data_IF_582401374072
#
_entry.id   IF_582401374072
#
_cell.length_a   1.000
_cell.length_b   1.000
_cell.length_c   1.000
_cell.angle_alpha   90.00
_cell.angle_beta   90.00
_cell.angle_gamma   90.00
#
_symmetry.space_group_name_H-M   'P 1'
#
loop_
_entity.id
_entity.type
_entity.pdbx_description
1 polymer ?
#
# COMPACT_ATOMS: atom_id res chain seq x y z
N UNK A 1 -0.91 6.20 -23.50
CA UNK A 1 -1.17 5.56 -22.54
C UNK A 1 -0.43 4.20 -22.15
N UNK A 2 0.57 4.07 -23.13
CA UNK A 2 1.65 2.96 -22.54
C UNK A 2 2.38 4.13 -21.72
N UNK A 3 3.04 4.66 -21.92
CA UNK A 3 4.22 5.67 -21.16
C UNK A 3 2.95 6.14 -19.66
N UNK A 4 1.42 6.37 -19.80
CA UNK A 4 0.33 6.54 -18.53
C UNK A 4 0.65 5.31 -17.91
N UNK A 5 0.83 4.15 -18.50
CA UNK A 5 0.86 3.17 -17.47
C UNK A 5 1.84 2.86 -16.74
N UNK A 6 3.46 3.23 -17.41
CA UNK A 6 4.59 2.90 -17.43
C UNK A 6 4.39 4.11 -15.78
N UNK A 7 4.42 5.09 -15.72
CA UNK A 7 4.37 6.05 -14.80
C UNK A 7 3.34 5.53 -13.28
N UNK A 8 2.03 5.18 -13.54
CA UNK A 8 1.13 4.76 -12.15
C UNK A 8 1.94 3.91 -11.69
N UNK A 9 3.02 2.63 -12.68
CA UNK A 9 2.94 1.99 -11.77
C UNK A 9 4.61 2.01 -11.05
N UNK A 10 5.25 3.03 -11.58
CA UNK A 10 6.53 3.80 -10.78
C UNK A 10 6.00 4.64 -9.79
N UNK A 11 5.23 4.94 -9.97
CA UNK A 11 4.10 5.71 -8.51
C UNK A 11 4.13 4.65 -7.81
N UNK A 12 3.09 3.65 -8.12
CA UNK A 12 2.45 2.76 -7.24
C UNK A 12 3.91 2.43 -6.40
N UNK A 13 5.00 1.71 -7.34
CA UNK A 13 6.61 1.37 -6.08
C UNK A 13 6.65 1.73 -5.61
N UNK A 14 6.46 3.35 -5.55
CA UNK A 14 7.23 4.27 -4.92
C UNK A 14 6.18 4.49 -3.84
N UNK A 15 5.34 4.41 -3.63
CA UNK A 15 4.14 4.34 -2.45
C UNK A 15 4.47 3.54 -1.50
N UNK A 16 4.94 1.99 -2.57
CA UNK A 16 5.20 0.91 -1.42
C UNK A 16 6.07 1.06 -1.27
N UNK A 17 7.40 1.59 -1.00
CA UNK A 17 8.25 1.97 -0.61
C UNK A 17 8.49 2.48 0.78
N UNK A 18 7.61 3.75 0.21
CA UNK A 18 7.46 4.41 1.40
C UNK A 18 6.07 4.32 2.51
N UNK A 19 5.28 3.87 2.33
CA UNK A 19 4.65 2.44 2.98
C UNK A 19 5.13 1.60 3.92
N UNK A 20 6.61 0.57 3.40
CA UNK A 20 7.13 -0.38 4.14
C UNK A 20 8.26 0.76 4.64
N UNK A 21 8.77 1.73 4.77
CA UNK A 21 10.14 2.36 5.34
C UNK A 21 8.68 2.88 6.66
N UNK A 22 7.61 3.29 6.73
CA UNK A 22 7.02 4.27 7.35
C UNK A 22 6.36 3.29 8.36
N UNK A 23 6.23 2.32 8.05
CA UNK A 23 5.29 1.08 9.04
C UNK A 23 6.62 1.09 10.18
N UNK A 24 7.54 0.54 10.42
CA UNK A 24 8.29 0.50 11.59
C UNK A 24 8.39 2.45 12.93
N UNK A 25 8.46 3.30 11.95
CA UNK A 25 7.78 4.41 12.51
C UNK A 25 6.65 4.37 13.31
N UNK A 26 6.07 4.08 12.73
CA UNK A 26 4.05 3.97 13.33
C UNK A 26 4.02 2.68 14.54
N UNK A 27 4.70 1.80 14.25
CA UNK A 27 5.02 0.91 15.18
C UNK A 27 5.80 1.34 16.76
N UNK A 28 6.98 2.29 16.54
CA UNK A 28 7.33 2.66 17.41
C UNK A 28 7.08 3.83 18.02
N UNK A 29 6.08 4.47 17.09
CA UNK A 29 5.31 5.75 17.91
C UNK A 29 4.00 5.31 18.63
N UNK A 30 3.50 3.94 18.65
CA UNK A 30 2.53 3.60 19.42
C UNK A 30 2.85 2.51 20.24
N UNK A 31 4.48 2.21 20.19
CA UNK A 31 5.15 1.63 21.48
C UNK A 31 5.34 2.69 22.45
N UNK A 32 5.73 3.77 22.04
CA UNK A 32 5.67 5.44 23.11
C UNK A 32 4.82 5.88 23.93
N UNK A 33 3.61 5.64 23.17
CA UNK A 33 2.62 6.26 23.50
C UNK A 33 1.70 5.51 24.49
N UNK A 34 1.71 3.97 24.15
CA UNK A 34 0.81 2.64 25.22
C UNK A 34 2.00 1.56 25.57
N UNK A 35 2.75 2.69 26.85
CA UNK A 35 3.84 1.81 27.79
C UNK A 35 3.33 0.80 28.19
N UNK A 36 1.82 0.43 28.46
CA UNK A 36 1.46 -0.77 29.05
C UNK A 36 0.76 -2.20 28.28
N UNK A 37 1.07 -1.89 26.68
CA UNK A 37 0.75 -2.63 25.62
C UNK A 37 2.22 -2.94 24.82
N UNK A 38 3.11 -3.46 25.54
CA UNK A 38 3.95 -3.95 24.52
C UNK A 38 3.66 -5.25 24.13
N UNK A 39 4.53 -5.47 22.97
CA UNK A 39 4.79 -6.92 21.93
C UNK A 39 3.58 -6.92 21.02
N UNK A 40 2.68 -5.64 20.81
CA UNK A 40 1.99 -5.84 19.55
C UNK A 40 3.11 -5.71 17.91
N UNK A 41 4.23 -5.81 18.02
CA UNK A 41 4.64 -5.58 16.68
C UNK A 41 4.10 -6.63 15.79
N UNK A 42 4.68 -7.88 16.43
CA UNK A 42 4.15 -8.91 15.40
C UNK A 42 3.01 -9.00 14.74
N UNK A 43 1.94 -8.58 15.67
CA UNK A 43 0.39 -8.05 15.15
C UNK A 43 0.17 -7.15 13.48
N UNK A 44 1.27 -5.85 13.88
CA UNK A 44 1.01 -4.44 13.22
C UNK A 44 1.64 -5.56 11.57
N UNK A 45 3.07 -6.54 11.50
CA UNK A 45 3.68 -6.62 10.42
C UNK A 45 3.24 -8.02 10.15
N UNK A 46 1.75 -8.90 10.99
CA UNK A 46 1.20 -9.89 10.58
C UNK A 46 0.16 -9.64 9.77
N UNK A 47 -0.49 -8.42 10.09
CA UNK A 47 -1.84 -7.88 9.64
C UNK A 47 -1.12 -7.15 8.37
N UNK A 48 0.28 -6.33 7.93
CA UNK A 48 0.14 -5.94 6.92
C UNK A 48 0.70 -6.84 5.72
N UNK A 49 1.15 -7.59 6.18
CA UNK A 49 1.39 -8.84 5.30
C UNK A 49 0.28 -9.48 4.70
N UNK A 50 -0.79 -10.20 5.59
CA UNK A 50 -2.22 -10.48 5.41
C UNK A 50 -2.76 -9.67 4.50
N UNK A 51 -2.84 -8.08 4.50
CA UNK A 51 -3.50 -6.91 3.58
C UNK A 51 -3.09 -6.82 2.51
N UNK A 52 -1.78 -6.87 2.39
CA UNK A 52 -0.58 -6.93 1.31
C UNK A 52 -0.70 -8.23 -0.01
N UNK A 53 -1.45 -9.14 0.65
CA UNK A 53 -1.47 -10.13 0.06
C UNK A 53 -3.50 -10.77 -0.29
N UNK A 54 -3.87 -10.37 0.19
CA UNK A 54 -5.41 -10.33 -0.10
C UNK A 54 -5.90 -9.20 -0.88
N UNK A 55 -5.08 -8.14 -1.00
CA UNK A 55 -5.12 -6.99 -1.60
C UNK A 55 -4.94 -7.53 -3.61
N UNK A 56 -3.58 -7.69 -3.69
CA UNK A 56 -3.15 -8.55 -4.54
C UNK A 56 -3.95 -9.45 -5.44
N UNK A 57 -4.88 -10.36 -4.46
CA UNK A 57 -5.48 -11.84 -4.54
C UNK A 57 -6.86 -11.20 -4.59
N UNK A 58 -7.26 -9.79 -4.41
CA UNK A 58 -8.54 -9.44 -4.15
C UNK A 58 -8.58 -8.61 -5.87
N UNK A 59 -7.36 -7.92 -6.13
CA UNK A 59 -7.30 -7.59 -7.16
C UNK A 59 -7.33 -7.67 -8.48
N UNK A 60 -6.83 -9.62 -8.52
CA UNK A 60 -6.96 -10.50 -9.51
C UNK A 60 -8.52 -10.86 -9.45
N UNK A 61 -8.84 -11.39 -8.47
CA UNK A 61 -10.17 -11.99 -8.18
C UNK A 61 -11.29 -10.89 -9.08
N UNK A 62 -11.49 -9.92 -8.63
CA UNK A 62 -12.21 -8.43 -8.69
C UNK A 62 -12.18 -8.11 -10.66
N UNK A 63 -10.96 -7.98 -11.19
CA UNK A 63 -10.36 -8.08 -12.03
C UNK A 63 -10.86 -9.28 -13.23
N UNK A 64 -10.81 -10.92 -13.05
CA UNK A 64 -11.38 -11.48 -13.40
C UNK A 64 -13.54 -11.72 -13.53
N UNK A 65 -13.62 -11.41 -12.49
CA UNK A 65 -15.24 -11.03 -12.47
C UNK A 65 -15.66 -9.96 -13.34
N UNK A 66 -14.79 -8.78 -13.40
CA UNK A 66 -15.26 -8.15 -14.09
C UNK A 66 -15.27 -8.37 -15.67
N UNK A 67 -14.18 -9.36 -15.99
CA UNK A 67 -13.89 -9.51 -17.28
C UNK A 67 -14.70 -10.47 -17.92
N UNK A 68 -15.30 -11.59 -17.01
CA UNK A 68 -16.38 -12.62 -17.12
C UNK A 68 -17.75 -11.92 -17.31
N UNK A 69 -18.05 -10.92 -16.14
CA UNK A 69 -19.79 -10.11 -16.73
C UNK A 69 -19.50 -9.40 -17.93
N UNK A 70 -18.35 -8.98 -18.66
CA UNK A 70 -18.10 -8.07 -19.86
C UNK A 70 -18.09 -8.79 -20.91
N UNK A 71 -17.79 -10.28 -21.01
CA UNK A 71 -18.25 -11.51 -21.83
C UNK A 71 -17.02 -11.54 -22.30
N UNK A 72 -16.18 -11.45 -21.89
CA UNK A 72 -14.55 -11.85 -22.24
C UNK A 72 -13.87 -13.05 -22.58
N UNK A 73 -13.83 -13.49 -23.84
CA UNK A 73 -13.41 -15.26 -24.33
C UNK A 73 -11.85 -14.85 -24.79
N UNK A 74 -11.69 -15.82 -24.14
CA UNK A 74 -10.25 -15.87 -24.68
C UNK A 74 -9.63 -16.86 -25.82
N UNK A 75 -9.05 -16.26 -26.74
CA UNK A 75 -8.95 -16.71 -28.16
C UNK A 75 -9.91 -16.04 -29.36
N UNK A 76 -11.16 -14.88 -28.74
CA UNK A 76 -11.87 -14.81 -29.58
C UNK A 76 -10.95 -13.80 -30.60
N UNK A 77 -11.19 -13.57 -32.14
CA UNK A 77 -10.66 -12.56 -33.34
C UNK A 77 -11.10 -11.39 -33.34
N UNK A 78 -12.59 -11.37 -32.61
CA UNK A 78 -13.32 -9.88 -32.49
C UNK A 78 -14.01 -10.23 -30.67
N UNK A 79 -13.57 -8.94 -30.59
CA UNK A 79 -13.66 -8.96 -29.02
C UNK A 79 -14.81 -7.42 -29.15
N UNK A 80 -15.67 -7.56 -28.28
CA UNK A 80 -16.72 -6.83 -28.22
C UNK A 80 -16.36 -5.63 -27.32
N UNK A 81 -17.10 -4.18 -28.02
CA UNK A 81 -16.27 -3.12 -26.87
C UNK A 81 -16.72 -2.81 -25.52
N UNK A 82 -17.45 -3.19 -25.08
CA UNK A 82 -17.65 -3.47 -23.76
C UNK A 82 -16.82 -4.19 -23.12
N UNK A 83 -15.91 -5.44 -23.72
CA UNK A 83 -14.47 -6.06 -23.16
C UNK A 83 -13.42 -4.86 -22.67
N UNK A 84 -13.06 -4.16 -24.15
CA UNK A 84 -12.34 -3.24 -24.57
C UNK A 84 -12.31 -1.96 -23.54
N UNK A 85 -13.54 -1.90 -23.28
CA UNK A 85 -13.85 -0.48 -22.66
C UNK A 85 -13.25 -0.84 -20.71
N UNK A 86 -14.16 -2.14 -20.79
CA UNK A 86 -13.49 -2.85 -18.95
C UNK A 86 -11.68 -2.57 -18.83
N UNK A 87 -11.14 -3.62 -19.72
CA UNK A 87 -9.97 -3.74 -19.40
C UNK A 87 -9.34 -1.98 -19.62
N UNK A 88 -9.85 -0.98 -20.35
CA UNK A 88 -9.64 0.35 -20.39
C UNK A 88 -9.28 0.46 -18.90
N UNK A 89 -10.53 0.67 -18.21
CA UNK A 89 -11.25 1.16 -16.93
C UNK A 89 -10.02 0.95 -16.42
N UNK A 90 -10.24 -0.82 -16.05
CA UNK A 90 -9.33 -1.75 -15.00
C UNK A 90 -8.18 -1.39 -15.27
N UNK A 91 -7.05 -0.95 -15.98
CA UNK A 91 -5.53 -0.66 -16.81
C UNK A 91 -5.72 0.66 -16.25
N UNK A 92 -6.33 2.17 -16.33
CA UNK A 92 -6.17 2.99 -16.04
C UNK A 92 -7.14 4.00 -14.96
N UNK A 93 -8.45 4.05 -15.29
CA UNK A 93 -8.83 5.22 -13.87
C UNK A 93 -8.88 4.06 -12.72
N UNK A 94 -9.44 2.69 -12.89
CA UNK A 94 -9.17 2.08 -11.39
C UNK A 94 -7.75 2.17 -10.67
N UNK A 95 -6.26 2.06 -11.33
CA UNK A 95 -5.18 2.33 -10.29
C UNK A 95 -5.28 3.57 -10.12
N UNK A 96 -5.70 4.41 -10.72
CA UNK A 96 -5.43 6.44 -10.53
C UNK A 96 -6.23 6.03 -9.40
N UNK A 97 -7.44 5.91 -9.32
CA UNK A 97 -8.26 6.39 -8.09
C UNK A 97 -7.41 5.98 -6.99
N UNK A 98 -7.33 4.67 -6.79
CA UNK A 98 -6.34 3.80 -5.55
C UNK A 98 -5.04 4.55 -5.31
N UNK A 99 -4.42 5.10 -6.48
CA UNK A 99 -3.57 5.84 -5.74
C UNK A 99 -4.02 7.27 -5.35
N UNK A 100 -4.68 8.30 -5.44
CA UNK A 100 -5.28 9.21 -5.30
C UNK A 100 -5.68 9.00 -3.57
N UNK A 101 -6.29 8.03 -3.69
CA UNK A 101 -6.94 7.83 -2.22
C UNK A 101 -5.79 7.14 -1.46
N UNK A 102 -5.25 6.66 -1.85
CA UNK A 102 -3.76 6.34 -0.92
C UNK A 102 -2.96 7.58 -0.57
N UNK A 103 -2.58 8.10 -1.43
CA UNK A 103 -1.83 10.21 -1.98
C UNK A 103 -2.79 10.43 -0.74
N UNK A 104 -4.20 10.83 -0.69
CA UNK A 104 -4.82 11.10 0.32
C UNK A 104 -4.97 11.21 1.73
N UNK A 105 -4.55 9.67 2.21
CA UNK A 105 -4.58 9.07 3.17
C UNK A 105 -2.61 9.77 3.81
N UNK A 106 -1.72 9.27 3.09
CA UNK A 106 -0.78 9.82 3.43
C UNK A 106 -0.73 11.85 3.71
N UNK A 107 -1.15 12.37 2.96
CA UNK A 107 -1.62 13.97 3.38
C UNK A 107 -2.25 14.15 4.40
N UNK A 108 -3.13 13.29 5.33
CA UNK A 108 -3.73 13.37 6.31
C UNK A 108 -2.87 12.39 7.18
N UNK A 109 -1.73 12.40 7.37
CA UNK A 109 -0.78 12.09 8.02
C UNK A 109 0.14 12.87 8.35
N UNK A 110 0.10 13.83 9.42
CA UNK A 110 1.02 14.62 9.75
C UNK A 110 2.04 14.42 10.55
N UNK A 111 3.19 14.01 9.92
CA UNK A 111 4.37 13.70 9.95
C UNK A 111 5.07 14.65 10.88
N UNK A 112 5.09 15.73 12.13
CA UNK A 112 5.58 16.82 12.18
C UNK A 112 7.16 16.15 12.54
N UNK A 113 8.04 16.50 12.04
CA UNK A 113 9.58 16.22 12.65
C UNK A 113 9.77 16.60 13.90
N UNK A 114 9.43 17.75 14.82
CA UNK A 114 9.29 17.26 15.56
C UNK A 114 8.99 16.10 17.07
N UNK A 115 7.75 15.52 16.59
CA UNK A 115 7.43 14.41 17.09
C UNK A 115 8.41 12.88 16.42
N UNK A 116 8.99 12.90 15.50
CA UNK A 116 9.99 11.72 15.23
C UNK A 116 10.76 11.74 16.03
N UNK A 117 11.58 13.05 16.41
CA UNK A 117 12.94 13.50 17.05
C UNK A 117 12.99 12.97 18.55
N UNK A 118 11.40 13.72 19.15
CA UNK A 118 11.00 13.10 20.66
C UNK A 118 10.97 11.32 20.86
N UNK A 119 10.38 11.00 19.94
CA UNK A 119 10.49 9.73 19.32
C UNK A 119 11.95 8.65 19.65
N UNK A 120 12.66 9.49 18.92
CA UNK A 120 13.96 9.29 18.49
C UNK A 120 14.88 9.20 20.12
N UNK A 121 14.70 10.01 20.97
CA UNK A 121 15.54 10.55 22.29
C UNK A 121 14.75 9.56 22.90
N UNK A 122 13.04 9.66 23.16
CA UNK A 122 12.92 8.72 24.01
C UNK A 122 12.95 6.86 23.88
N UNK A 123 13.44 6.31 22.50
CA UNK A 123 14.28 5.05 22.40
C UNK A 123 15.19 5.42 22.79
N UNK A 124 16.01 6.28 22.58
CA UNK A 124 17.95 6.54 23.08
C UNK A 124 17.91 6.37 24.50
N UNK A 125 16.83 7.21 25.22
CA UNK A 125 17.01 6.68 26.66
C UNK A 125 16.50 5.32 27.35
N UNK A 126 15.96 4.91 26.75
CA UNK A 126 15.06 3.41 26.83
C UNK A 126 15.99 2.06 26.20
N UNK A 127 17.41 2.23 26.05
CA UNK A 127 18.07 1.76 25.94
C UNK A 127 18.34 0.66 24.12
N UNK A 128 17.13 1.15 23.51
CA UNK A 128 16.57 0.70 22.32
C UNK A 128 17.81 0.93 20.96
N UNK A 129 18.57 0.01 21.01
CA UNK A 129 19.62 0.21 19.75
C UNK A 129 19.43 0.32 17.94
N UNK A 130 19.03 0.80 17.37
CA UNK A 130 17.93 1.09 15.94
C UNK A 130 18.84 -1.11 15.32
N UNK A 131 17.53 -1.60 15.53
CA UNK A 131 17.79 -2.79 14.56
C UNK A 131 17.52 -2.56 13.18
N UNK A 132 17.02 -1.52 12.92
CA UNK A 132 16.50 -1.53 11.62
C UNK A 132 17.45 -1.03 9.99
N UNK A 133 18.80 -1.14 10.30
CA UNK A 133 19.46 -1.48 8.81
C UNK A 133 19.45 -2.50 8.49
N UNK A 134 19.39 -3.78 9.34
CA UNK A 134 19.61 -5.02 8.61
C UNK A 134 18.49 -6.09 8.10
N UNK A 135 17.16 -5.30 8.03
CA UNK A 135 16.37 -6.51 7.70
C UNK A 135 15.33 -5.84 6.43
#
# INVERSE_FOLDING_TARGET
>A
IFLFIIMNYLIAIQLFIYFRSMLPDVVDDFKVKNPSCQDLEPLFYSCYGFFSKLGGDMSVGVSTLVLYFAGYKPGACKHNPEVIFSLWVLFAPVPICLLLISLMIFCFYPINEEQQRKIQDALREAGYVFVFVLA
#
